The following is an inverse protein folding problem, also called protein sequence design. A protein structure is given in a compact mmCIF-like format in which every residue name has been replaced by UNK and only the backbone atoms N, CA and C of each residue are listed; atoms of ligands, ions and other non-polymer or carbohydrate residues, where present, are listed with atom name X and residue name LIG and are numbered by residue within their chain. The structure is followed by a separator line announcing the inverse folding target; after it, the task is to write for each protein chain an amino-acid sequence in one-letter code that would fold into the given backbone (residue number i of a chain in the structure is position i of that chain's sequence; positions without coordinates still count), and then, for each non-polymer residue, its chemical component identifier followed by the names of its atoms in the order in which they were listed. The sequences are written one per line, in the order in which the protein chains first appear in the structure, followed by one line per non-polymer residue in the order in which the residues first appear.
data_IF_562940022016
#
_entry.id   IF_562940022016
#
_cell.length_a   1.000
_cell.length_b   1.000
_cell.length_c   1.000
_cell.angle_alpha   90.00
_cell.angle_beta   90.00
_cell.angle_gamma   90.00
#
_symmetry.space_group_name_H-M   'P 1'
#
loop_
_entity.id
_entity.type
_entity.pdbx_description
1 polymer ?
#
# COMPACT_ATOMS: atom_id res chain seq x y z
N UNK A 1 -3.47 -5.19 9.13
CA UNK A 1 -2.21 -4.33 8.71
C UNK A 1 -1.82 -4.41 7.23
N UNK A 2 -0.92 -5.65 6.94
CA UNK A 2 -0.97 -5.83 5.75
C UNK A 2 -1.82 -5.90 4.69
N UNK A 3 -3.08 -6.25 4.71
CA UNK A 3 -4.41 -5.88 4.47
C UNK A 3 -5.13 -4.36 4.10
N UNK A 4 -4.85 -3.71 5.08
CA UNK A 4 -5.21 -2.85 5.31
C UNK A 4 -4.35 -1.55 4.52
N UNK A 5 -2.98 -2.13 4.76
CA UNK A 5 -2.03 -0.68 3.46
C UNK A 5 -2.93 -1.09 2.48
N UNK A 6 -2.61 -2.41 1.84
CA UNK A 6 -3.46 -2.59 0.53
C UNK A 6 -4.91 -1.83 0.00
N UNK A 7 -5.67 -2.15 0.79
CA UNK A 7 -6.38 -1.36 1.01
C UNK A 7 -6.47 0.46 0.18
N UNK A 8 -5.71 0.57 1.46
CA UNK A 8 -5.44 2.41 1.06
C UNK A 8 -4.51 2.57 -0.07
N UNK A 9 -3.36 1.56 -0.24
CA UNK A 9 -3.34 1.88 -1.60
C UNK A 9 -3.88 2.09 -2.47
N UNK A 10 -4.73 0.77 -3.06
CA UNK A 10 -5.96 0.71 -4.03
C UNK A 10 -6.60 1.99 -3.76
N UNK A 11 -7.50 2.19 -2.83
CA UNK A 11 -8.01 3.60 -2.58
C UNK A 11 -7.59 4.96 -3.32
N UNK A 12 -6.00 5.17 -3.00
CA UNK A 12 -5.69 5.91 -3.50
C UNK A 12 -5.24 5.86 -5.20
N UNK A 13 -4.95 4.48 -5.71
CA UNK A 13 -4.69 4.33 -7.00
C UNK A 13 -6.17 4.56 -7.91
N UNK A 14 -7.50 4.50 -7.05
CA UNK A 14 -8.70 4.70 -7.59
C UNK A 14 -9.55 6.18 -7.74
N UNK A 15 -8.59 6.82 -6.71
CA UNK A 15 -8.53 8.52 -6.59
C UNK A 15 -7.37 8.50 -7.92
N UNK A 16 -6.97 8.20 -8.63
CA UNK A 16 -6.64 8.58 -9.92
C UNK A 16 -4.72 9.04 -9.03
N UNK A 17 -4.48 8.48 -8.34
CA UNK A 17 -2.32 8.32 -7.85
C UNK A 17 -1.93 7.10 -8.81
N UNK A 18 -0.73 7.39 -9.38
CA UNK A 18 0.18 6.19 -9.30
C UNK A 18 0.43 5.53 -8.18
N UNK A 19 1.11 4.34 -8.56
CA UNK A 19 1.08 3.13 -7.09
C UNK A 19 2.69 4.02 -6.34
N UNK A 20 3.42 4.69 -7.22
CA UNK A 20 4.57 5.47 -6.02
C UNK A 20 3.89 6.27 -5.61
N UNK A 21 3.12 7.18 -5.98
CA UNK A 21 2.08 8.47 -5.11
C UNK A 21 1.62 7.81 -3.88
N UNK A 22 0.53 6.70 -4.30
CA UNK A 22 0.04 5.96 -3.33
C UNK A 22 0.79 5.21 -2.07
N UNK A 23 1.64 4.54 -2.31
CA UNK A 23 3.16 4.43 -1.65
C UNK A 23 3.32 5.14 -0.58
N UNK A 24 4.01 5.96 -0.99
CA UNK A 24 4.47 7.27 -0.40
C UNK A 24 3.26 7.59 0.97
N UNK A 25 2.30 8.04 0.38
CA UNK A 25 0.97 8.13 0.86
C UNK A 25 0.91 7.35 1.89
N UNK A 26 0.85 6.05 1.70
CA UNK A 26 0.61 4.96 2.65
C UNK A 26 1.59 4.58 3.75
N UNK A 27 3.15 4.95 3.43
CA UNK A 27 4.17 5.40 4.20
C UNK A 27 3.94 6.23 5.58
N UNK A 28 3.52 7.59 4.57
CA UNK A 28 3.32 8.71 5.48
C UNK A 28 2.13 8.70 6.78
N UNK A 29 1.02 7.93 6.22
CA UNK A 29 -0.07 7.41 6.97
C UNK A 29 0.16 6.08 7.98
N UNK A 30 0.83 4.85 7.97
CA UNK A 30 1.23 4.55 8.62
C UNK A 30 2.44 3.98 9.23
N UNK A 31 2.99 5.46 8.95
CA UNK A 31 4.61 6.18 9.70
C UNK A 31 5.54 4.40 9.51
N UNK A 32 5.75 4.33 7.98
CA UNK A 32 6.96 3.42 7.53
C UNK A 32 7.11 3.74 6.36
N UNK A 33 8.39 3.21 5.91
CA UNK A 33 9.25 3.15 5.00
C UNK A 33 8.67 3.12 3.75
N UNK A 34 8.80 3.16 2.54
CA UNK A 34 8.18 2.69 0.93
C UNK A 34 8.39 1.63 0.76
N UNK A 35 9.87 0.85 1.05
CA UNK A 35 10.14 -0.33 1.25
C UNK A 35 9.05 -1.54 2.40
N UNK A 36 8.82 -1.35 2.91
CA UNK A 36 8.29 -1.41 4.22
C UNK A 36 6.38 -1.69 3.48
N UNK A 37 5.99 -0.69 2.97
CA UNK A 37 4.74 -0.52 2.35
C UNK A 37 4.36 -1.33 1.56
N UNK A 38 5.86 -1.72 0.35
CA UNK A 38 6.00 -2.98 -0.96
C UNK A 38 5.59 -3.91 -0.23
N UNK A 39 6.76 -4.52 0.62
CA UNK A 39 6.34 -5.48 1.03
C UNK A 39 4.79 -6.47 1.54
N UNK A 40 4.33 -5.12 2.53
CA UNK A 40 2.93 -5.53 2.77
C UNK A 40 1.76 -5.83 1.80
N UNK A 41 2.38 -4.85 0.67
CA UNK A 41 1.19 -4.94 -0.51
C UNK A 41 1.40 -6.65 -0.97
N UNK A 42 2.65 -7.17 -1.45
CA UNK A 42 3.28 -8.49 -1.84
C UNK A 42 2.64 -9.66 -0.75
N UNK A 43 2.58 -9.28 0.18
CA UNK A 43 2.54 -10.24 1.43
C UNK A 43 0.98 -10.30 1.48
N UNK A 44 -0.13 -9.29 1.37
CA UNK A 44 -1.23 -9.41 1.40
C UNK A 44 -1.51 -10.20 0.24
N UNK A 45 -1.43 -9.63 -0.95
CA UNK A 45 -1.89 -10.15 -2.28
C UNK A 45 -1.65 -11.85 -2.53
N UNK A 46 -0.34 -12.27 -1.81
CA UNK A 46 0.05 -13.59 -1.88
C UNK A 46 -0.94 -14.57 -0.84
N UNK A 47 -2.01 -14.03 -0.06
CA UNK A 47 -2.41 -14.37 1.10
C UNK A 47 -4.12 -14.64 0.11
N UNK A 48 -4.48 -13.83 -0.57
CA UNK A 48 -5.53 -14.01 -1.97
C UNK A 48 -5.59 -14.73 -3.05
N UNK A 49 -4.77 -15.72 -2.94
CA UNK A 49 -4.29 -16.84 -4.14
C UNK A 49 -4.02 -18.20 -3.15
#
# INVERSE_FOLDING_TARGET
MNEEILLFVNQKIEAGKTLAQAVVDAGLQFELSSTLVYLSIIQAERRRM
#
